data_IF_273658995978
#
_entry.id   IF_273658995978
#
_cell.length_a   1.000
_cell.length_b   1.000
_cell.length_c   1.000
_cell.angle_alpha   90.00
_cell.angle_beta   90.00
_cell.angle_gamma   90.00
#
_symmetry.space_group_name_H-M   'P 1'
#
loop_
_entity.id
_entity.type
_entity.pdbx_description
1 polymer ?
#
# COMPACT_ATOMS: atom_id res chain seq x y z
N UNK A 1 -13.06 11.27 -6.44
CA UNK A 1 -11.75 11.34 -4.93
C UNK A 1 -12.45 11.07 -3.79
N UNK A 2 -11.62 9.97 -3.21
CA UNK A 2 -12.69 9.78 -1.90
C UNK A 2 -11.68 10.50 -0.50
N UNK A 3 -12.23 11.62 0.20
CA UNK A 3 -11.38 11.80 1.40
C UNK A 3 -10.62 11.17 2.27
N UNK A 4 -11.29 9.67 2.16
CA UNK A 4 -11.09 8.63 3.74
C UNK A 4 -10.44 8.10 2.97
N UNK A 5 -9.95 7.78 1.60
CA UNK A 5 -8.63 7.03 0.85
C UNK A 5 -7.66 7.50 0.78
N UNK A 6 -6.28 7.26 0.35
CA UNK A 6 -4.87 7.94 -0.63
C UNK A 6 -5.30 8.89 -1.49
N UNK A 7 -5.40 9.95 -1.91
CA UNK A 7 -5.16 10.63 -2.89
C UNK A 7 -3.88 10.69 -3.85
N UNK A 8 -3.20 9.96 -3.22
CA UNK A 8 -1.63 10.29 -4.27
C UNK A 8 -1.18 8.46 -4.52
N UNK A 9 -1.15 8.02 -5.76
CA UNK A 9 -0.10 6.89 -5.89
C UNK A 9 1.09 7.33 -5.72
N UNK A 10 1.98 6.20 -5.02
CA UNK A 10 3.66 6.54 -4.76
C UNK A 10 4.25 5.63 -5.88
N UNK A 11 4.40 5.45 -7.30
CA UNK A 11 5.29 5.15 -8.29
C UNK A 11 6.46 4.28 -7.29
N UNK A 12 7.44 4.90 -6.72
CA UNK A 12 8.16 4.53 -5.95
C UNK A 12 8.34 5.47 -5.01
N UNK A 13 9.24 4.64 -3.81
CA UNK A 13 9.90 5.47 -3.01
C UNK A 13 11.26 6.02 -2.70
N UNK A 14 11.73 6.73 -2.51
CA UNK A 14 13.00 7.50 -3.04
C UNK A 14 13.45 6.99 -1.94
N UNK A 15 13.38 6.77 -0.28
CA UNK A 15 14.24 5.97 0.13
C UNK A 15 13.92 4.82 0.80
N UNK A 16 14.18 3.76 1.71
CA UNK A 16 13.62 2.66 2.45
C UNK A 16 12.89 3.85 3.58
N UNK A 17 13.47 4.43 4.59
CA UNK A 17 12.96 5.16 5.52
C UNK A 17 11.48 5.84 4.82
N UNK A 18 11.32 6.53 3.78
CA UNK A 18 10.28 6.96 3.14
C UNK A 18 8.97 6.04 3.00
N UNK A 19 10.06 4.63 2.52
CA UNK A 19 8.89 3.40 2.74
C UNK A 19 8.11 3.02 3.81
N UNK A 20 9.41 2.74 5.04
CA UNK A 20 8.67 2.51 6.75
C UNK A 20 7.90 3.61 7.34
N UNK A 21 8.13 4.95 6.93
CA UNK A 21 7.44 6.27 6.99
C UNK A 21 5.99 6.24 6.74
N UNK A 22 5.38 5.73 5.70
CA UNK A 22 4.58 5.25 4.29
C UNK A 22 3.63 4.21 5.27
N UNK A 23 4.25 2.98 5.71
CA UNK A 23 3.79 1.77 6.18
C UNK A 23 3.40 2.05 7.45
N UNK A 24 3.87 3.07 8.45
CA UNK A 24 3.50 3.18 9.44
C UNK A 24 2.22 4.36 10.02
N UNK A 25 2.17 5.51 8.75
CA UNK A 25 1.27 5.93 8.56
C UNK A 25 -0.13 5.47 7.69
N UNK A 26 0.17 4.22 7.13
CA UNK A 26 -0.88 3.43 6.68
C UNK A 26 -1.30 2.42 7.91
N UNK A 27 -0.25 1.93 8.37
CA UNK A 27 -1.06 0.82 9.45
C UNK A 27 -1.56 1.86 10.57
N UNK A 28 -1.19 3.13 10.95
CA UNK A 28 -1.80 3.58 12.07
C UNK A 28 -3.44 4.40 11.30
N UNK A 29 -3.52 4.74 9.87
CA UNK A 29 -4.69 5.09 9.10
C UNK A 29 -5.49 3.89 9.36
N UNK A 30 -5.33 2.73 9.24
CA UNK A 30 -6.41 1.09 9.24
C UNK A 30 -6.34 0.75 10.87
N UNK A 31 -5.67 1.19 11.96
CA UNK A 31 -5.76 1.27 13.09
C UNK A 31 -7.07 2.40 13.89
N UNK A 32 -6.69 3.21 12.96
CA UNK A 32 -7.45 4.39 13.75
C UNK A 32 -9.13 4.80 13.01
N UNK A 33 -8.48 4.63 11.78
CA UNK A 33 -10.42 5.07 10.77
C UNK A 33 -10.96 4.01 10.45
N UNK A 34 -10.60 2.58 10.27
CA UNK A 34 -11.14 1.85 10.02
C UNK A 34 -11.58 1.85 8.44
N UNK A 35 -11.51 2.85 7.59
CA UNK A 35 -11.72 3.15 6.57
C UNK A 35 -10.75 2.57 5.40
N UNK A 36 -9.90 1.85 5.45
CA UNK A 36 -8.87 1.19 4.97
C UNK A 36 -9.09 -0.21 5.57
N UNK A 37 -8.78 -1.85 4.98
CA UNK A 37 -8.63 -2.79 5.34
C UNK A 37 -7.14 -3.69 4.73
N UNK A 38 -6.53 -4.30 4.76
CA UNK A 38 -6.10 -5.44 4.14
C UNK A 38 -6.36 -6.43 3.73
N UNK A 39 -6.60 -6.38 2.43
CA UNK A 39 -7.56 -7.81 1.63
C UNK A 39 -7.03 -9.23 1.71
N UNK A 40 -5.57 -9.39 0.93
CA UNK A 40 -4.93 -9.82 0.60
C UNK A 40 -3.31 -9.43 0.74
N UNK A 41 -2.21 -10.76 0.63
CA UNK A 41 -0.76 -10.39 0.56
C UNK A 41 -0.47 -11.63 -0.96
N UNK A 42 -0.43 -11.02 -1.98
CA UNK A 42 0.06 -11.59 -2.77
C UNK A 42 1.78 -11.65 -3.03
N UNK A 43 2.11 -13.10 -2.62
CA UNK A 43 3.57 -13.41 -2.90
C UNK A 43 3.96 -13.34 -4.25
N UNK A 44 4.79 -12.89 -5.18
CA UNK A 44 5.33 -13.19 -6.14
C UNK A 44 6.32 -14.65 -6.53
N UNK A 45 6.47 -14.78 -6.98
CA UNK A 45 6.94 -16.05 -7.51
C UNK A 45 8.38 -16.31 -6.83
N UNK A 46 9.15 -14.98 -7.11
CA UNK A 46 10.44 -14.62 -6.42
C UNK A 46 10.03 -14.26 -5.04
N UNK A 47 11.28 -15.23 -3.90
CA UNK A 47 11.15 -15.26 -2.47
C UNK A 47 11.36 -14.29 -2.55
N UNK A 48 10.63 -13.57 -0.99
CA UNK A 48 11.15 -12.57 -0.52
C UNK A 48 10.61 -11.31 -0.97
N UNK A 49 9.79 -11.18 -2.39
CA UNK A 49 9.39 -10.81 -2.91
C UNK A 49 7.72 -10.46 -3.15
N UNK A 50 6.22 -9.65 -2.48
CA UNK A 50 5.31 -9.54 -2.21
C UNK A 50 4.85 -8.53 -2.56
N UNK A 51 3.61 -8.07 -2.64
CA UNK A 51 2.98 -7.10 -2.49
C UNK A 51 1.28 -7.30 -1.77
N UNK A 52 0.81 -5.73 -0.69
CA UNK A 52 0.06 -6.34 -0.21
C UNK A 52 -1.12 -5.41 -0.60
N UNK A 53 -2.58 -6.26 -0.82
CA UNK A 53 -3.68 -5.16 -1.38
C UNK A 53 -4.42 -4.48 0.00
N UNK A 54 -4.50 -3.35 -0.37
CA UNK A 54 -5.81 -2.84 0.56
C UNK A 54 -7.23 -2.35 0.02
N UNK A 55 -7.99 -2.03 0.57
CA UNK A 55 -9.27 -1.73 -0.06
C UNK A 55 -10.45 -0.77 0.62
N UNK A 56 -10.09 0.17 0.25
CA UNK A 56 -11.34 1.09 0.83
C UNK A 56 -12.39 0.88 1.26
N UNK A 57 -13.09 0.61 2.21
CA UNK A 57 -13.98 0.09 2.43
C UNK A 57 -15.44 1.05 2.22
N UNK A 58 -15.19 2.42 1.97
CA UNK A 58 -15.54 4.03 2.22
C UNK A 58 -16.21 3.54 0.49
N UNK A 59 -15.43 3.62 -0.33
CA UNK A 59 -15.29 3.41 -2.20
C UNK A 59 -15.12 2.41 -2.29
N UNK A 60 -14.73 1.15 -2.14
CA UNK A 60 -13.88 0.22 -2.98
C UNK A 60 -12.79 0.17 -3.81
N UNK A 61 -12.37 1.29 -3.46
CA UNK A 61 -10.83 1.25 -4.22
C UNK A 61 -9.73 0.47 -3.47
N UNK A 62 -9.10 -0.50 -4.25
CA UNK A 62 -7.97 -1.17 -4.41
C UNK A 62 -7.14 -0.28 -4.53
N UNK A 63 -5.83 -1.14 -3.72
CA UNK A 63 -4.39 -0.53 -3.73
C UNK A 63 -3.45 -1.50 -3.48
N UNK A 64 -2.47 -1.49 -4.29
CA UNK A 64 -1.11 -2.61 -3.82
C UNK A 64 -0.19 -1.42 -3.24
N UNK A 65 0.53 -2.11 -2.41
CA UNK A 65 1.53 -1.82 -1.79
C UNK A 65 2.92 -3.12 -1.85
N UNK A 66 3.69 -2.61 -2.46
CA UNK A 66 4.71 -3.80 -2.96
C UNK A 66 5.53 -3.46 -1.79
N UNK A 67 6.56 -4.84 -1.28
CA UNK A 67 7.30 -4.80 -0.33
C UNK A 67 8.65 -4.33 -1.32
N UNK A 68 9.61 -3.65 -0.59
CA UNK A 68 10.96 -2.85 -1.07
C UNK A 68 11.47 -4.46 -0.87
N UNK A 69 12.83 -4.42 -1.91
CA UNK A 69 13.51 -5.02 -2.23
C UNK A 69 15.14 -4.84 -2.26
N UNK A 70 16.07 -5.44 -2.35
CA UNK A 70 17.12 -4.83 -2.63
C UNK A 70 17.77 -4.22 -3.50
N UNK A 71 17.14 -4.15 -4.93
CA UNK A 71 16.73 -3.44 -5.92
C UNK A 71 15.42 -2.91 -6.16
N UNK A 72 14.57 -2.93 -5.37
CA UNK A 72 13.03 -1.99 -5.73
C UNK A 72 12.58 -1.10 -4.08
N UNK A 73 12.55 -0.12 -4.28
CA UNK A 73 12.32 0.64 -3.39
C UNK A 73 10.75 1.00 -2.92
N UNK A 74 9.68 -0.63 -3.62
CA UNK A 74 8.40 -0.74 -3.23
C UNK A 74 7.93 0.68 -3.91
N UNK A 75 6.30 0.61 -4.09
CA UNK A 75 5.25 1.36 -4.65
C UNK A 75 4.54 0.98 -3.88
N UNK A 76 3.48 2.21 -3.84
CA UNK A 76 2.50 2.19 -3.32
C UNK A 76 1.24 2.51 -4.65
N UNK A 77 0.58 1.87 -5.54
CA UNK A 77 -0.35 2.21 -6.78
C UNK A 77 -1.68 1.83 -6.21
N UNK A 78 -2.64 2.72 -7.32
CA UNK A 78 -4.61 2.40 -7.24
C UNK A 78 -4.27 1.14 -8.07
N UNK A 79 -4.96 0.59 -7.98
CA UNK A 79 -5.51 -0.57 -8.82
C UNK A 79 -6.55 -0.07 -9.02
N UNK A 80 -6.85 0.17 -10.63
CA UNK A 80 -7.86 0.54 -11.18
C UNK A 80 -8.60 -1.34 -11.92
N UNK A 81 -9.98 -0.52 -11.32
CA UNK A 81 -10.69 -2.33 -12.06
C UNK A 81 -10.84 -2.28 -13.57
#
# INVERSE_FOLDING_TARGET
MCDKCFNSEIISFPTQADFEEFDLVLTKKIANDKSIKMRAFVNTNRKDVGYQIYECLVCGQLWKLSTPDYAYRGCFLHLTK
#
